data_IF_609251680203
#
_entry.id   IF_609251680203
#
_cell.length_a   1.000
_cell.length_b   1.000
_cell.length_c   1.000
_cell.angle_alpha   90.00
_cell.angle_beta   90.00
_cell.angle_gamma   90.00
#
_symmetry.space_group_name_H-M   'P 1'
#
loop_
_entity.id
_entity.type
_entity.pdbx_description
1 polymer ?
#
# COMPACT_ATOMS: atom_id res chain seq x y z
N UNK A 1 19.68 -53.14 -13.22
CA UNK A 1 19.32 -51.95 -13.45
C UNK A 1 20.20 -51.26 -13.38
N UNK A 2 20.15 -49.96 -14.12
CA UNK A 2 21.33 -49.06 -14.62
C UNK A 2 21.29 -47.87 -13.51
N UNK A 3 22.56 -47.31 -13.24
CA UNK A 3 22.52 -46.70 -11.79
C UNK A 3 22.22 -45.31 -12.67
N UNK A 4 21.14 -44.72 -12.23
CA UNK A 4 20.90 -43.15 -12.60
C UNK A 4 21.91 -42.48 -12.74
N UNK A 5 22.38 -41.74 -13.81
CA UNK A 5 23.15 -40.84 -13.54
C UNK A 5 23.13 -39.36 -12.63
N UNK A 6 24.49 -38.93 -12.40
CA UNK A 6 24.48 -37.93 -11.28
C UNK A 6 23.18 -36.53 -11.99
N UNK A 7 23.45 -36.31 -13.30
CA UNK A 7 22.36 -35.34 -14.44
C UNK A 7 20.74 -36.06 -14.53
N UNK A 8 20.67 -37.34 -13.98
CA UNK A 8 19.24 -37.62 -13.95
C UNK A 8 18.52 -37.71 -12.62
N UNK A 9 19.38 -37.72 -11.55
CA UNK A 9 19.09 -37.81 -10.09
C UNK A 9 18.67 -36.08 -9.82
N UNK A 10 19.64 -35.16 -10.36
CA UNK A 10 19.53 -33.56 -10.35
C UNK A 10 17.91 -33.48 -10.90
N UNK A 11 17.82 -33.61 -12.08
CA UNK A 11 16.92 -33.63 -12.83
C UNK A 11 15.71 -34.02 -12.01
N UNK A 12 15.12 -35.53 -11.84
CA UNK A 12 13.99 -35.94 -11.30
C UNK A 12 13.80 -35.34 -9.85
N UNK A 13 15.07 -35.34 -9.23
CA UNK A 13 14.57 -34.43 -7.66
C UNK A 13 14.46 -32.76 -7.92
N UNK A 14 14.81 -32.40 -9.27
CA UNK A 14 14.55 -30.67 -9.23
C UNK A 14 15.74 -30.09 -8.09
N UNK A 15 17.02 -30.40 -8.03
CA UNK A 15 18.08 -29.99 -7.36
C UNK A 15 18.96 -29.15 -8.32
N UNK A 16 19.65 -28.65 -7.52
CA UNK A 16 20.95 -28.32 -8.54
C UNK A 16 21.84 -29.28 -8.97
N UNK A 17 22.61 -29.54 -9.57
CA UNK A 17 23.68 -30.94 -9.67
C UNK A 17 24.91 -30.93 -8.70
N UNK A 18 25.32 -29.75 -7.74
CA UNK A 18 25.84 -29.61 -6.53
C UNK A 18 25.54 -30.26 -5.52
N UNK A 19 24.08 -30.26 -5.34
CA UNK A 19 23.79 -30.38 -4.30
C UNK A 19 23.51 -32.26 -4.27
N UNK A 20 23.23 -32.74 -5.14
CA UNK A 20 23.64 -34.41 -5.55
C UNK A 20 24.64 -34.83 -5.00
N UNK A 21 26.04 -33.96 -5.07
CA UNK A 21 27.20 -34.21 -4.93
C UNK A 21 27.05 -34.45 -3.15
N UNK A 22 26.64 -33.22 -2.84
CA UNK A 22 26.68 -32.62 -1.15
C UNK A 22 25.45 -33.58 -0.56
N UNK A 23 24.67 -34.26 -0.70
CA UNK A 23 23.88 -35.07 0.15
C UNK A 23 23.99 -36.17 -0.20
N UNK A 24 24.55 -37.13 -1.36
CA UNK A 24 25.66 -38.10 -1.70
C UNK A 24 26.84 -38.57 -0.33
N UNK A 25 27.22 -37.07 -0.04
CA UNK A 25 28.29 -37.11 0.69
C UNK A 25 27.85 -36.92 2.27
N UNK A 26 26.77 -37.05 2.50
CA UNK A 26 25.90 -37.15 3.73
C UNK A 26 24.68 -37.88 3.82
N UNK A 27 25.05 -39.28 2.87
CA UNK A 27 24.63 -40.33 2.81
C UNK A 27 23.38 -40.69 2.03
N UNK A 28 22.68 -39.67 1.13
CA UNK A 28 21.47 -39.88 0.13
C UNK A 28 21.85 -41.07 -1.03
N UNK A 29 21.19 -42.47 -0.90
CA UNK A 29 21.49 -43.13 -2.21
C UNK A 29 20.93 -42.58 -3.46
N UNK A 30 22.28 -43.24 -4.27
CA UNK A 30 22.48 -42.95 -5.50
C UNK A 30 22.26 -43.94 -6.55
N UNK A 31 21.13 -45.10 -6.14
CA UNK A 31 21.19 -46.08 -7.13
C UNK A 31 19.94 -46.07 -7.53
N UNK A 32 18.79 -45.28 -6.56
CA UNK A 32 17.52 -45.81 -7.34
C UNK A 32 16.98 -43.97 -7.02
N UNK A 33 16.76 -43.51 -8.02
CA UNK A 33 15.88 -41.83 -7.41
C UNK A 33 14.46 -42.02 -6.96
N UNK A 34 13.63 -42.89 -6.60
CA UNK A 34 12.99 -43.09 -5.44
C UNK A 34 13.51 -43.33 -4.47
N UNK A 35 14.31 -44.01 -4.29
CA UNK A 35 15.57 -43.70 -2.56
C UNK A 35 15.89 -42.51 -2.74
N UNK A 36 16.69 -42.01 -3.12
CA UNK A 36 17.18 -40.88 -3.40
C UNK A 36 15.90 -39.66 -2.69
N UNK A 37 14.52 -39.81 -3.21
CA UNK A 37 13.00 -38.66 -2.77
C UNK A 37 13.09 -38.74 -1.70
N UNK A 38 12.82 -40.25 -1.05
CA UNK A 38 12.64 -40.69 0.26
C UNK A 38 13.66 -40.29 1.31
N UNK A 39 14.47 -40.15 0.71
CA UNK A 39 16.10 -39.52 1.78
C UNK A 39 15.84 -37.94 1.85
N UNK A 40 15.61 -37.30 1.01
CA UNK A 40 15.50 -35.94 1.06
C UNK A 40 14.62 -35.52 1.91
N UNK A 41 12.91 -36.13 1.34
CA UNK A 41 12.02 -36.10 2.83
C UNK A 41 12.39 -36.25 3.89
N UNK A 42 12.85 -37.00 4.18
CA UNK A 42 13.32 -37.01 5.54
C UNK A 42 14.32 -36.37 5.68
N UNK A 43 15.45 -36.18 5.23
CA UNK A 43 16.67 -35.54 5.78
C UNK A 43 16.82 -34.04 5.11
N UNK A 44 16.24 -33.58 4.32
CA UNK A 44 16.31 -32.26 3.90
C UNK A 44 15.20 -31.25 4.44
N UNK A 45 15.44 -30.34 5.42
CA UNK A 45 14.32 -29.23 5.71
C UNK A 45 14.51 -28.17 4.54
N UNK A 46 13.46 -28.33 4.00
CA UNK A 46 13.31 -27.16 3.23
C UNK A 46 13.49 -25.69 4.25
N UNK A 47 14.86 -25.12 4.43
CA UNK A 47 14.45 -23.63 5.02
C UNK A 47 13.86 -22.58 3.89
N UNK A 48 12.58 -22.59 4.37
CA UNK A 48 11.63 -21.31 3.82
C UNK A 48 11.94 -19.94 4.38
N UNK A 49 12.96 -19.26 4.07
CA UNK A 49 13.09 -17.94 4.30
C UNK A 49 12.60 -17.16 3.54
N UNK A 50 11.12 -16.35 3.96
CA UNK A 50 10.92 -15.58 3.66
C UNK A 50 11.09 -14.14 3.76
N UNK A 51 12.10 -13.85 2.90
CA UNK A 51 12.75 -12.94 3.02
C UNK A 51 11.70 -11.41 2.19
N UNK A 52 10.65 -11.49 3.41
CA UNK A 52 9.51 -10.76 3.01
C UNK A 52 9.54 -9.85 4.29
N UNK A 53 9.94 -8.66 4.42
CA UNK A 53 9.11 -7.45 5.33
C UNK A 53 8.09 -7.77 5.88
N UNK A 54 7.67 -8.09 6.69
CA UNK A 54 6.06 -8.79 6.86
C UNK A 54 5.40 -7.14 7.26
N UNK A 55 6.26 -6.54 7.80
CA UNK A 55 5.52 -4.78 8.11
C UNK A 55 5.16 -3.97 6.99
N UNK A 56 6.05 -4.36 6.13
CA UNK A 56 5.72 -3.77 5.00
C UNK A 56 4.21 -4.44 4.53
N UNK A 57 4.20 -5.10 4.02
CA UNK A 57 3.29 -6.53 3.54
C UNK A 57 2.23 -5.51 4.31
N UNK A 58 2.29 -5.81 5.66
CA UNK A 58 0.98 -5.36 6.37
C UNK A 58 0.65 -3.74 6.50
N UNK A 59 1.74 -2.98 6.24
CA UNK A 59 1.77 -1.65 5.89
C UNK A 59 0.76 -1.62 4.36
N UNK A 60 1.43 -2.20 3.70
CA UNK A 60 0.91 -2.39 2.40
C UNK A 60 -0.36 -2.63 2.09
N UNK A 61 -0.96 -3.42 2.84
CA UNK A 61 -2.08 -4.40 2.96
C UNK A 61 -3.26 -3.51 3.99
N UNK A 62 -2.60 -2.77 5.02
CA UNK A 62 -3.64 -1.40 5.43
C UNK A 62 -3.53 -0.14 4.68
N UNK A 63 -3.08 -0.02 3.74
CA UNK A 63 -3.19 1.25 2.92
C UNK A 63 -4.38 1.06 1.77
N UNK A 64 -4.30 -0.36 1.33
CA UNK A 64 -5.04 -0.70 0.45
C UNK A 64 -6.53 -1.06 1.16
N UNK A 65 -6.69 -1.08 2.51
CA UNK A 65 -7.95 -0.87 3.24
C UNK A 65 -8.76 0.33 3.39
N UNK A 66 -7.78 1.41 3.34
CA UNK A 66 -8.06 2.60 3.87
C UNK A 66 -8.43 3.26 2.75
N UNK A 67 -7.61 3.36 1.40
CA UNK A 67 -8.29 3.50 0.01
C UNK A 67 -9.54 3.14 -0.22
N UNK A 68 -9.74 1.83 -0.22
CA UNK A 68 -11.19 1.08 -0.70
C UNK A 68 -11.96 1.84 1.13
N UNK A 69 -11.68 2.32 2.01
CA UNK A 69 -12.64 2.89 3.01
C UNK A 69 -13.01 4.40 2.57
N UNK A 70 -11.84 5.14 1.77
CA UNK A 70 -12.21 6.44 1.24
C UNK A 70 -13.45 6.47 0.25
N UNK A 71 -12.95 5.67 -0.63
CA UNK A 71 -13.80 5.58 -2.24
C UNK A 71 -15.12 5.53 -1.79
N UNK A 72 -15.96 4.39 -0.66
CA UNK A 72 -17.12 3.92 -0.44
C UNK A 72 -17.41 5.50 0.59
N UNK A 73 -17.04 5.71 1.60
CA UNK A 73 -17.48 7.35 2.04
C UNK A 73 -17.58 8.01 1.44
N UNK A 74 -16.76 8.50 0.02
CA UNK A 74 -16.86 9.58 -1.16
C UNK A 74 -18.19 9.38 -2.22
N UNK A 75 -17.92 7.74 -2.12
CA UNK A 75 -19.28 7.47 -3.02
C UNK A 75 -20.61 7.67 -2.22
N UNK A 76 -20.87 6.73 -1.04
CA UNK A 76 -21.57 7.52 -0.09
C UNK A 76 -22.41 9.00 -0.05
N UNK A 77 -21.34 9.91 0.36
CA UNK A 77 -21.35 10.98 0.18
C UNK A 77 -22.09 11.64 -0.76
N UNK A 78 -21.63 11.25 -2.26
CA UNK A 78 -22.07 12.06 -3.11
C UNK A 78 -23.25 11.61 -3.30
N UNK A 79 -24.19 9.96 -3.01
CA UNK A 79 -25.46 9.92 -3.33
C UNK A 79 -26.54 10.28 -2.41
N UNK A 80 -25.55 10.83 -1.53
CA UNK A 80 -26.41 11.60 -0.28
C UNK A 80 -26.68 13.13 -0.43
N UNK A 81 -25.87 13.63 -1.47
CA UNK A 81 -25.15 14.40 -2.22
C UNK A 81 -26.59 15.29 -3.10
N UNK A 82 -26.59 13.84 -3.91
CA UNK A 82 -27.63 13.69 -4.99
C UNK A 82 -28.99 13.69 -4.89
N UNK A 83 -29.12 13.03 -3.72
CA UNK A 83 -30.82 13.18 -2.84
C UNK A 83 -30.82 14.14 -2.36
N UNK A 84 -30.00 15.00 -2.19
CA UNK A 84 -30.35 16.49 -1.44
C UNK A 84 -30.41 16.20 0.31
N UNK A 85 -29.68 15.43 0.47
CA UNK A 85 -29.43 15.02 1.70
C UNK A 85 -28.01 15.86 2.35
N UNK A 86 -28.18 16.01 4.00
CA UNK A 86 -26.81 16.83 4.44
C UNK A 86 -25.73 15.93 4.66
N UNK A 87 -24.39 16.54 4.26
CA UNK A 87 -23.05 15.55 4.33
C UNK A 87 -22.03 16.25 5.01
N UNK A 88 -22.66 17.06 5.86
CA UNK A 88 -21.91 18.00 6.81
C UNK A 88 -21.43 17.00 7.96
N UNK A 89 -22.21 16.69 8.69
CA UNK A 89 -22.04 15.76 9.92
C UNK A 89 -20.94 14.42 9.30
N UNK A 90 -21.02 14.21 8.24
CA UNK A 90 -19.77 12.88 7.43
C UNK A 90 -18.93 13.54 7.33
N UNK A 91 -18.18 14.44 6.66
CA UNK A 91 -16.90 15.38 6.72
C UNK A 91 -16.05 14.99 7.57
N UNK A 92 -15.95 15.40 8.70
CA UNK A 92 -14.64 14.99 9.73
C UNK A 92 -14.59 13.57 9.75
N UNK A 93 -15.45 12.29 9.42
CA UNK A 93 -15.31 10.92 9.04
C UNK A 93 -14.65 10.82 8.09
N UNK A 94 -15.06 11.64 7.35
CA UNK A 94 -14.66 11.14 5.79
C UNK A 94 -12.51 12.20 5.73
N UNK A 95 -12.62 13.17 6.17
CA UNK A 95 -11.15 14.04 6.25
C UNK A 95 -10.38 12.64 7.26
N UNK A 96 -10.39 12.07 8.40
CA UNK A 96 -10.37 11.20 9.28
C UNK A 96 -10.25 9.97 8.31
N UNK A 97 -10.58 9.22 7.61
CA UNK A 97 -10.31 7.88 6.59
C UNK A 97 -9.58 8.92 5.78
N UNK A 98 -9.64 9.56 4.83
CA UNK A 98 -8.46 10.29 4.16
C UNK A 98 -6.83 10.39 4.67
N UNK A 99 -7.00 10.63 6.06
CA UNK A 99 -5.46 10.92 6.56
C UNK A 99 -4.64 9.67 6.68
N UNK A 100 -5.63 8.38 7.34
CA UNK A 100 -5.10 6.86 7.36
C UNK A 100 -4.81 6.39 6.15
N UNK A 101 -4.55 7.43 4.30
CA UNK A 101 -4.22 7.08 3.02
C UNK A 101 -2.57 6.73 3.32
N UNK A 102 -1.53 5.86 3.25
CA UNK A 102 -0.47 6.55 3.10
C UNK A 102 -0.18 6.85 1.77
N UNK A 103 0.34 8.26 1.78
CA UNK A 103 0.75 8.91 0.70
C UNK A 103 1.33 8.45 -0.90
N UNK A 104 2.05 7.10 -0.77
CA UNK A 104 2.71 6.75 -2.01
C UNK A 104 1.40 5.34 -2.37
N UNK A 105 -0.05 5.56 -2.35
CA UNK A 105 -1.23 5.23 -2.51
C UNK A 105 -2.48 6.14 -2.65
N UNK A 106 -2.36 7.44 -1.95
CA UNK A 106 -3.07 8.77 -2.33
C UNK A 106 -3.60 8.92 -3.69
N UNK A 107 -2.79 8.09 -4.68
CA UNK A 107 -3.13 8.54 -6.13
C UNK A 107 -4.30 7.65 -6.68
N UNK A 108 -4.64 6.39 -5.97
CA UNK A 108 -5.40 5.24 -6.50
C UNK A 108 -6.86 5.84 -5.22
N UNK A 109 -7.14 7.03 -4.71
CA UNK A 109 -8.44 7.30 -4.16
C UNK A 109 -8.96 8.01 -5.45
N UNK A 110 -10.31 7.73 -5.70
CA UNK A 110 -11.53 8.05 -6.37
C UNK A 110 -12.15 9.10 -5.37
N UNK A 111 -11.78 10.54 -6.09
CA UNK A 111 -12.70 11.58 -5.36
C UNK A 111 -14.13 11.92 -6.22
N UNK A 112 -15.22 12.14 -5.18
CA UNK A 112 -16.29 12.78 -6.06
C UNK A 112 -16.03 13.99 -5.66
N UNK A 113 -16.08 14.94 -6.47
CA UNK A 113 -15.60 16.37 -7.07
C UNK A 113 -16.32 17.14 -5.96
N UNK A 114 -17.84 17.34 -5.82
CA UNK A 114 -18.76 17.95 -4.96
C UNK A 114 -18.31 17.73 -3.54
N UNK A 115 -18.00 16.10 -3.03
CA UNK A 115 -17.37 16.05 -1.74
C UNK A 115 -16.28 16.60 -1.37
N UNK A 116 -15.78 16.99 -2.23
CA UNK A 116 -13.83 17.57 -2.32
C UNK A 116 -14.12 18.65 -2.01
N UNK A 117 -14.72 19.77 -2.94
CA UNK A 117 -15.02 20.96 -2.42
C UNK A 117 -15.68 21.48 -1.68
N UNK A 118 -16.44 20.52 -1.03
CA UNK A 118 -17.22 20.59 1.15
C UNK A 118 -15.56 20.52 1.53
N UNK A 119 -15.30 19.95 1.53
CA UNK A 119 -13.83 19.56 2.45
C UNK A 119 -13.21 19.99 2.29
N UNK A 120 -12.31 21.10 1.38
CA UNK A 120 -11.75 22.17 1.12
C UNK A 120 -12.72 23.59 1.02
N UNK A 121 -13.88 23.70 2.05
CA UNK A 121 -14.84 25.14 1.46
C UNK A 121 -13.51 25.95 1.96
N UNK A 122 -13.05 25.59 3.49
CA UNK A 122 -13.06 26.73 3.98
C UNK A 122 -11.80 27.71 3.21
N UNK A 123 -10.68 26.73 2.62
CA UNK A 123 -9.65 27.33 1.63
C UNK A 123 -10.13 28.31 0.90
N UNK A 124 -11.09 27.89 0.21
CA UNK A 124 -11.62 27.82 -1.03
C UNK A 124 -12.37 29.82 -0.80
N UNK A 125 -13.25 29.53 0.50
CA UNK A 125 -13.49 30.56 1.14
C UNK A 125 -12.62 31.76 1.11
N UNK A 126 -11.68 31.39 1.97
CA UNK A 126 -10.54 32.37 2.18
C UNK A 126 -9.42 33.00 0.61
N UNK A 127 -9.63 32.05 -0.72
CA UNK A 127 -8.88 32.14 -1.78
C UNK A 127 -9.78 33.42 -2.48
N UNK A 128 -11.19 33.21 -2.46
CA UNK A 128 -11.92 34.30 -3.10
C UNK A 128 -12.24 35.62 -2.55
N UNK A 129 -12.46 35.33 -0.78
CA UNK A 129 -12.40 36.75 -0.39
C UNK A 129 -10.61 37.58 -0.54
N UNK A 130 -9.45 37.10 -1.46
CA UNK A 130 -8.74 37.78 -1.45
C UNK A 130 -7.76 37.66 -0.05
N UNK A 131 -7.97 37.11 0.79
CA UNK A 131 -7.63 36.58 1.92
C UNK A 131 -5.95 35.96 1.36
N UNK A 132 -4.54 35.98 2.00
CA UNK A 132 -3.71 35.53 2.10
C UNK A 132 -3.77 34.08 2.66
N UNK A 133 -3.67 33.00 1.79
CA UNK A 133 -2.97 31.94 2.40
C UNK A 133 -2.08 31.40 3.18
N UNK A 134 -0.98 32.40 3.15
CA UNK A 134 0.00 32.58 3.79
C UNK A 134 0.11 31.70 5.46
N UNK A 135 -0.86 31.98 6.09
CA UNK A 135 -1.38 31.31 7.27
C UNK A 135 -1.63 29.83 7.43
N UNK A 136 -1.32 29.32 6.70
CA UNK A 136 -1.58 27.68 6.91
C UNK A 136 -0.55 26.96 7.89
N UNK A 137 -1.26 25.97 9.36
CA UNK A 137 0.08 26.06 10.36
C UNK A 137 -0.66 24.77 10.26
N UNK A 138 1.14 23.73 10.50
CA UNK A 138 0.85 22.53 11.14
C UNK A 138 -0.13 21.43 10.70
N UNK A 139 0.30 20.70 9.66
CA UNK A 139 0.64 18.80 9.76
C UNK A 139 1.86 18.53 9.60
N UNK A 140 2.15 17.64 9.59
CA UNK A 140 3.38 17.14 8.24
C UNK A 140 2.48 16.94 6.99
N UNK A 141 2.89 18.19 6.55
CA UNK A 141 2.84 17.97 5.07
C UNK A 141 4.13 16.85 4.26
N UNK A 142 3.47 15.71 3.96
CA UNK A 142 4.65 14.69 3.32
C UNK A 142 5.35 15.60 2.61
N UNK A 143 6.50 16.03 2.19
CA UNK A 143 7.28 16.55 0.99
C UNK A 143 6.98 15.41 0.29
N UNK A 144 6.18 16.21 -0.69
CA UNK A 144 6.30 15.97 -2.05
C UNK A 144 7.45 16.18 -2.41
N UNK A 145 8.43 14.29 -3.02
CA UNK A 145 9.63 14.84 -3.27
C UNK A 145 9.72 15.42 -4.62
N UNK A 146 10.99 16.31 -4.38
CA UNK A 146 11.35 17.29 -5.58
C UNK A 146 11.03 16.68 -6.89
N UNK A 147 10.57 15.31 -7.54
CA UNK A 147 10.71 14.91 -8.79
C UNK A 147 9.03 14.53 -9.16
N UNK A 148 7.92 15.07 -8.50
CA UNK A 148 6.41 15.21 -9.29
C UNK A 148 6.55 16.56 -9.86
N UNK A 149 5.64 16.15 -11.23
CA UNK A 149 4.96 17.39 -12.37
C UNK A 149 4.15 18.33 -10.79
N UNK A 150 4.14 19.31 -11.63
CA UNK A 150 3.62 20.78 -10.50
C UNK A 150 1.88 20.27 -10.50
N UNK A 151 1.39 19.54 -11.18
CA UNK A 151 -0.14 19.19 -11.44
C UNK A 151 0.07 17.56 -10.29
N UNK A 152 0.57 17.26 -9.96
CA UNK A 152 0.97 16.13 -9.00
C UNK A 152 1.49 17.04 -7.41
N UNK A 153 2.10 17.86 -7.54
CA UNK A 153 2.08 18.51 -6.42
C UNK A 153 0.78 19.14 -5.90
N UNK A 154 -0.11 19.96 -7.06
CA UNK A 154 -0.89 20.19 -6.40
C UNK A 154 -2.32 19.35 -6.29
N UNK A 155 -2.08 18.37 -6.81
CA UNK A 155 -3.15 17.08 -6.05
C UNK A 155 -3.16 16.94 -4.53
N UNK A 156 -1.60 16.58 -4.44
CA UNK A 156 -1.18 16.30 -2.87
C UNK A 156 -1.84 17.22 -1.97
N UNK A 157 -1.50 18.56 -2.56
CA UNK A 157 -2.07 19.72 -1.76
C UNK A 157 -3.27 19.55 -1.09
N UNK A 158 -4.54 19.05 -2.53
CA UNK A 158 -5.64 19.19 -1.72
C UNK A 158 -5.65 18.21 -1.55
N UNK A 159 -5.49 16.45 -1.50
CA UNK A 159 -5.46 15.83 -0.74
C UNK A 159 -5.54 16.40 0.99
N UNK A 160 -4.73 16.50 1.27
CA UNK A 160 -3.80 17.01 2.38
C UNK A 160 -4.53 18.09 2.92
N UNK A 161 -5.08 19.23 2.36
CA UNK A 161 -6.50 19.95 2.81
C UNK A 161 -7.63 19.12 3.39
N UNK A 162 -8.15 18.01 2.76
CA UNK A 162 -9.19 17.56 2.65
C UNK A 162 -9.13 16.74 3.67
N UNK A 163 -8.02 16.19 3.91
CA UNK A 163 -7.43 14.95 5.02
C UNK A 163 -7.51 15.65 6.57
N UNK A 164 -7.38 17.45 6.39
CA UNK A 164 -7.75 17.58 7.28
C UNK A 164 -5.94 17.59 8.11
N UNK A 165 -4.79 17.50 7.13
CA UNK A 165 -3.58 17.33 7.72
C UNK A 165 -3.12 18.80 7.55
N UNK A 166 -3.15 19.77 6.56
CA UNK A 166 -3.57 21.23 6.70
C UNK A 166 -4.86 21.75 6.69
N UNK A 167 -4.34 22.74 8.28
CA UNK A 167 -5.26 23.28 9.10
C UNK A 167 -5.14 24.87 8.93
N UNK A 168 -5.86 25.94 8.63
CA UNK A 168 -5.40 27.13 8.65
C UNK A 168 -5.51 27.48 10.14
N UNK A 169 -4.55 28.22 10.21
CA UNK A 169 -4.48 29.28 11.58
C UNK A 169 -5.45 30.15 11.78
N UNK A 170 -6.07 29.84 12.36
CA UNK A 170 -7.56 30.46 12.62
C UNK A 170 -7.45 32.33 12.82
N UNK A 171 -8.07 32.88 11.89
CA UNK A 171 -8.48 33.92 12.17
C UNK A 171 -9.10 33.90 13.48
N UNK A 172 -9.08 34.70 14.29
CA UNK A 172 -9.57 34.42 15.72
C UNK A 172 -11.02 34.51 15.96
N UNK A 173 -11.59 34.05 17.22
CA UNK A 173 -12.55 33.71 18.06
C UNK A 173 -12.32 35.77 19.12
#
# INVERSE_FOLDING_TARGET
MKKPTHAALAAALGIDPALVTRYRRRGMPVHSIEAAQQWRDVNVRVRFTPERDLEAVERAISGEKAVKRVIALHEAAGKLLDSGGDVYPLLPTISAAMADVPPSQRNRVLVVSEVMDLLVADLLRIHRAGGDVVELTEGDCYPCGDEGSDEAMMGAFWYSVAAGELRLKNARS
#
